data_IF_346276768096
#
_entry.id   IF_346276768096
#
_cell.length_a   1.000
_cell.length_b   1.000
_cell.length_c   1.000
_cell.angle_alpha   90.00
_cell.angle_beta   90.00
_cell.angle_gamma   90.00
#
_symmetry.space_group_name_H-M   'P 1'
#
loop_
_entity.id
_entity.type
_entity.pdbx_description
1 polymer ?
#
# COMPACT_ATOMS: atom_id res chain seq x y z
N UNK A 1 8.22 16.88 -5.00
CA UNK A 1 7.38 15.68 -4.95
C UNK A 1 6.06 15.68 -4.15
N UNK A 2 5.29 15.32 -4.78
CA UNK A 2 3.78 15.83 -3.41
C UNK A 2 3.75 14.55 -3.36
N UNK A 3 2.87 13.80 -1.82
CA UNK A 3 2.46 12.47 -1.83
C UNK A 3 0.98 12.98 -0.88
N UNK A 4 0.22 12.04 -1.72
CA UNK A 4 -1.58 12.06 -1.19
C UNK A 4 -2.09 10.50 -0.86
N UNK A 5 -2.90 10.76 -0.06
CA UNK A 5 -3.25 9.24 0.77
C UNK A 5 -4.79 9.30 0.54
N UNK A 6 -5.58 8.71 0.53
CA UNK A 6 -6.79 8.63 0.34
C UNK A 6 -7.62 7.62 1.81
N UNK A 7 -8.47 8.55 2.21
CA UNK A 7 -8.36 8.11 3.50
C UNK A 7 -9.97 6.85 3.57
N UNK A 8 -9.87 5.93 4.51
CA UNK A 8 -10.59 4.60 3.98
C UNK A 8 -11.04 4.07 2.63
N UNK A 9 -9.52 4.14 1.89
CA UNK A 9 -9.73 4.14 0.11
C UNK A 9 -10.95 3.05 -0.24
N UNK A 10 -10.27 1.68 0.57
CA UNK A 10 -11.57 0.01 -0.14
C UNK A 10 -12.58 0.57 0.60
N UNK A 11 -12.83 1.04 2.06
CA UNK A 11 -14.23 1.23 2.52
C UNK A 11 -14.88 2.44 1.47
N UNK A 12 -14.27 3.20 0.97
CA UNK A 12 -15.44 4.03 0.28
C UNK A 12 -15.49 3.56 -1.00
N UNK A 13 -14.78 2.03 -1.01
CA UNK A 13 -15.82 1.40 -2.85
C UNK A 13 -17.01 0.55 -2.76
N UNK A 14 -17.55 1.29 -2.67
CA UNK A 14 -19.26 0.31 -2.66
C UNK A 14 -19.32 -1.01 -3.70
N UNK A 15 -20.33 -1.82 -3.31
CA UNK A 15 -20.68 -3.04 -4.00
C UNK A 15 -21.08 -2.30 -5.12
N UNK A 16 -21.24 -1.50 -5.32
CA UNK A 16 -22.48 -0.75 -6.78
C UNK A 16 -21.05 -0.59 -7.85
N UNK A 17 -20.46 0.01 -7.18
CA UNK A 17 -19.20 0.13 -8.46
C UNK A 17 -18.31 -0.93 -8.30
N UNK A 18 -18.21 -2.25 -7.68
CA UNK A 18 -17.61 -3.53 -8.08
C UNK A 18 -18.72 -4.35 -8.95
N UNK A 19 -19.92 -4.28 -8.45
CA UNK A 19 -20.78 -4.95 -9.56
C UNK A 19 -20.42 -3.71 -10.98
N UNK A 20 -20.50 -2.70 -10.85
CA UNK A 20 -19.98 -2.07 -12.22
C UNK A 20 -19.05 -2.61 -13.15
N UNK A 21 -18.18 -2.76 -12.25
CA UNK A 21 -16.95 -3.36 -12.54
C UNK A 21 -17.12 -4.89 -13.29
N UNK A 22 -17.61 -6.26 -13.37
CA UNK A 22 -17.77 -6.73 -13.53
C UNK A 22 -19.15 -6.57 -14.47
N UNK A 23 -19.57 -5.59 -14.36
CA UNK A 23 -20.58 -5.43 -15.97
C UNK A 23 -20.26 -4.62 -16.74
N UNK A 24 -19.10 -4.60 -16.43
CA UNK A 24 -17.88 -3.84 -17.62
C UNK A 24 -16.80 -4.83 -18.43
N UNK A 25 -16.60 -6.04 -17.80
CA UNK A 25 -16.33 -7.38 -18.18
C UNK A 25 -17.09 -8.10 -18.57
N UNK A 26 -18.69 -7.73 -19.16
CA UNK A 26 -19.67 -8.18 -19.70
C UNK A 26 -20.22 -9.74 -19.42
N UNK A 27 -19.69 -9.63 -17.88
CA UNK A 27 -20.46 -10.81 -16.99
C UNK A 27 -22.14 -10.33 -17.14
N UNK A 28 -22.74 -11.65 -17.15
CA UNK A 28 -24.54 -10.99 -17.00
C UNK A 28 -24.58 -10.59 -15.54
N UNK A 29 -25.86 -9.86 -15.55
CA UNK A 29 -25.94 -8.98 -14.34
C UNK A 29 -26.31 -9.82 -13.05
N UNK A 30 -26.56 -11.09 -13.17
CA UNK A 30 -27.24 -11.64 -12.04
C UNK A 30 -25.71 -12.37 -11.59
N UNK A 31 -25.01 -12.87 -12.23
CA UNK A 31 -23.16 -13.34 -12.05
C UNK A 31 -22.76 -11.80 -11.68
N UNK A 32 -22.78 -10.77 -11.64
CA UNK A 32 -21.98 -9.61 -11.70
C UNK A 32 -22.57 -9.24 -10.39
N UNK A 33 -23.98 -9.51 -9.70
CA UNK A 33 -24.42 -9.32 -8.48
C UNK A 33 -23.93 -10.54 -7.40
N UNK A 34 -23.90 -11.03 -8.23
CA UNK A 34 -23.35 -12.63 -7.11
C UNK A 34 -22.11 -12.14 -6.56
N UNK A 35 -20.81 -11.84 -7.50
CA UNK A 35 -19.59 -11.62 -8.00
C UNK A 35 -19.47 -10.55 -6.78
N UNK A 36 -19.89 -9.70 -7.21
CA UNK A 36 -19.70 -8.04 -6.02
C UNK A 36 -19.88 -8.12 -4.65
N UNK A 37 -21.21 -9.11 -4.24
CA UNK A 37 -21.58 -9.82 -3.08
C UNK A 37 -20.46 -10.49 -2.48
N UNK A 38 -20.39 -10.93 -3.33
CA UNK A 38 -18.70 -12.35 -2.39
C UNK A 38 -17.05 -11.68 -2.46
N UNK A 39 -17.15 -10.48 -3.75
CA UNK A 39 -16.28 -9.43 -3.14
C UNK A 39 -16.42 -8.10 -2.12
N UNK A 40 -17.47 -7.98 -1.41
CA UNK A 40 -17.39 -7.22 -0.85
C UNK A 40 -18.39 -7.65 0.79
N UNK A 41 -17.92 -7.08 1.63
CA UNK A 41 -18.37 -6.82 2.84
C UNK A 41 -19.25 -6.00 3.84
N UNK A 42 -20.50 -6.46 4.14
CA UNK A 42 -21.28 -5.38 4.54
C UNK A 42 -21.11 -5.77 5.83
N UNK A 43 -21.15 -4.56 6.60
CA UNK A 43 -20.97 -3.99 8.69
C UNK A 43 -22.16 -4.94 8.91
N UNK A 44 -22.12 -5.82 9.77
CA UNK A 44 -24.08 -5.93 10.72
C UNK A 44 -24.19 -4.87 11.00
N UNK A 45 -25.66 -4.94 11.28
CA UNK A 45 -26.37 -3.67 11.87
C UNK A 45 -26.12 -3.73 13.29
N UNK A 46 -25.33 -5.03 13.76
CA UNK A 46 -25.22 -5.17 15.41
C UNK A 46 -23.97 -4.70 15.70
N UNK A 47 -23.46 -3.60 15.72
CA UNK A 47 -22.07 -3.22 16.26
C UNK A 47 -21.44 -3.45 17.17
N UNK A 48 -21.91 -4.58 18.26
CA UNK A 48 -21.47 -5.31 19.33
C UNK A 48 -20.83 -6.45 19.01
N UNK A 49 -21.04 -7.38 18.00
CA UNK A 49 -20.94 -8.11 17.28
C UNK A 49 -19.00 -7.99 16.33
N UNK A 50 -19.16 -6.82 16.50
CA UNK A 50 -17.83 -6.82 15.73
C UNK A 50 -16.29 -6.63 16.29
N UNK A 51 -15.82 -7.30 16.55
CA UNK A 51 -14.27 -7.22 16.60
C UNK A 51 -13.92 -5.98 16.91
N UNK A 52 -13.44 -5.73 17.82
CA UNK A 52 -12.49 -4.29 18.44
C UNK A 52 -11.62 -4.04 17.56
N UNK A 53 -10.88 -4.88 16.43
CA UNK A 53 -10.20 -4.51 15.51
C UNK A 53 -10.53 -3.76 14.14
N UNK A 54 -11.95 -4.26 13.63
CA UNK A 54 -13.01 -4.12 12.82
C UNK A 54 -14.16 -2.82 13.40
N UNK A 55 -14.11 -2.13 14.16
CA UNK A 55 -15.01 -0.88 14.73
C UNK A 55 -14.30 0.07 14.46
N UNK A 56 -15.19 0.35 13.58
CA UNK A 56 -15.05 2.26 12.93
C UNK A 56 -15.03 3.14 13.94
N UNK A 57 -13.66 4.27 14.18
CA UNK A 57 -14.16 5.15 15.45
C UNK A 57 -14.96 5.75 15.22
N UNK A 58 -16.00 6.40 16.33
CA UNK A 58 -17.00 7.19 16.01
C UNK A 58 -17.13 8.65 15.19
N UNK A 59 -15.83 9.25 15.35
CA UNK A 59 -15.61 10.39 14.54
C UNK A 59 -15.09 10.25 13.33
N UNK A 60 -15.81 9.55 12.00
CA UNK A 60 -14.81 9.33 10.77
C UNK A 60 -15.77 10.39 10.00
N UNK A 61 -14.48 11.01 9.40
CA UNK A 61 -15.37 12.42 8.42
C UNK A 61 -15.50 11.60 7.07
N UNK A 62 -15.28 10.45 6.95
CA UNK A 62 -15.24 9.98 5.40
C UNK A 62 -16.50 9.00 5.44
N UNK A 63 -17.29 9.08 4.05
CA UNK A 63 -18.67 8.01 3.71
C UNK A 63 -18.33 6.78 3.79
N UNK A 64 -18.28 5.97 4.54
CA UNK A 64 -18.69 4.67 4.51
C UNK A 64 -19.89 4.05 4.12
N UNK A 65 -19.76 3.35 3.76
CA UNK A 65 -21.06 2.70 2.63
C UNK A 65 -21.24 1.20 3.77
N UNK A 66 -21.88 2.20 4.33
CA UNK A 66 -23.17 0.77 5.66
C UNK A 66 -24.33 1.33 5.34
N UNK A 67 -25.47 0.63 5.49
CA UNK A 67 -26.62 0.23 5.29
C UNK A 67 -27.67 1.55 5.92
N UNK A 68 -28.00 2.61 5.31
CA UNK A 68 -28.88 3.54 4.95
C UNK A 68 -30.20 2.81 4.79
N UNK A 69 -30.92 3.10 5.52
CA UNK A 69 -32.77 2.96 5.60
C UNK A 69 -32.78 2.19 5.10
N UNK A 70 -32.00 0.76 5.13
CA UNK A 70 -32.64 -0.61 5.04
C UNK A 70 -32.00 -1.70 3.45
N UNK A 71 -31.33 -0.32 3.22
CA UNK A 71 -30.29 -1.15 2.23
C UNK A 71 -29.20 -1.35 2.72
N UNK A 72 -28.98 -2.54 2.72
CA UNK A 72 -27.22 -3.04 2.82
C UNK A 72 -26.31 -3.08 1.73
N UNK A 73 -25.63 -2.03 1.36
CA UNK A 73 -24.75 -1.98 0.63
C UNK A 73 -23.21 -2.41 1.31
N UNK A 74 -22.56 -3.41 0.55
CA UNK A 74 -21.14 -3.80 1.44
C UNK A 74 -20.23 -2.78 0.07
N UNK A 75 -19.09 -2.79 0.78
CA UNK A 75 -17.91 -1.94 0.43
C UNK A 75 -16.73 -3.01 0.77
N UNK A 76 -15.47 -2.55 -0.03
CA UNK A 76 -14.30 -3.66 -0.33
C UNK A 76 -13.86 -3.67 1.02
N UNK A 77 -13.75 -4.78 1.34
CA UNK A 77 -12.84 -4.86 2.79
C UNK A 77 -11.31 -5.08 2.96
N UNK A 78 -11.10 -4.45 3.73
CA UNK A 78 -9.02 -3.97 4.39
C UNK A 78 -8.74 -5.74 3.83
N UNK A 79 -7.41 -6.10 3.59
CA UNK A 79 -7.14 -7.41 3.43
C UNK A 79 -7.57 -8.47 3.08
N UNK A 80 -8.78 -8.24 2.30
CA UNK A 80 -9.13 -9.55 1.29
C UNK A 80 -8.15 -9.26 0.22
N UNK A 81 -8.15 -10.55 -0.61
CA UNK A 81 -6.76 -10.66 -1.81
C UNK A 81 -7.57 -10.56 -2.93
N UNK A 82 -8.84 -9.87 -2.89
CA UNK A 82 -9.90 -9.28 -4.64
C UNK A 82 -10.01 -7.78 -4.37
N UNK A 83 -9.72 -6.97 -3.16
CA UNK A 83 -9.78 -5.51 -2.89
C UNK A 83 -8.81 -4.68 -3.34
N UNK A 84 -7.77 -5.02 -3.70
CA UNK A 84 -6.58 -4.74 -4.44
C UNK A 84 -6.71 -4.55 -6.23
N UNK A 85 -7.08 -5.22 -6.62
CA UNK A 85 -7.09 -5.69 -8.09
C UNK A 85 -8.70 -5.23 -8.28
N UNK A 86 -9.94 -5.20 -7.68
CA UNK A 86 -10.87 -4.44 -7.77
C UNK A 86 -10.83 -2.94 -8.07
N UNK A 87 -10.46 -2.68 -6.30
CA UNK A 87 -10.25 -1.30 -6.71
C UNK A 87 -9.38 -0.47 -7.83
N UNK A 88 -8.21 -1.29 -7.95
CA UNK A 88 -7.84 -0.49 -9.24
C UNK A 88 -8.71 -0.62 -10.74
N UNK A 89 -9.32 -1.66 -10.79
CA UNK A 89 -10.61 -1.12 -11.79
C UNK A 89 -12.07 -0.37 -11.73
N UNK A 90 -12.01 0.00 -10.42
CA UNK A 90 -12.68 0.66 -10.07
C UNK A 90 -12.08 2.62 -10.07
N UNK A 91 -11.35 2.26 -9.93
CA UNK A 91 -10.29 3.69 -9.92
C UNK A 91 -9.75 3.99 -11.35
N UNK A 92 -10.19 2.97 -12.71
CA UNK A 92 -9.44 2.88 -13.43
C UNK A 92 -9.72 4.55 -14.71
N UNK A 93 -10.82 5.06 -14.61
CA UNK A 93 -11.51 6.59 -15.11
C UNK A 93 -10.88 7.42 -14.43
N UNK A 94 -10.74 7.12 -12.57
CA UNK A 94 -9.98 8.41 -11.80
C UNK A 94 -8.84 8.39 -11.79
N UNK A 95 -7.78 7.20 -12.46
CA UNK A 95 -6.69 7.37 -13.50
C UNK A 95 -6.17 8.23 -14.52
N UNK A 96 -7.11 7.53 -15.26
CA UNK A 96 -6.69 8.71 -16.32
C UNK A 96 -7.21 10.00 -16.58
N UNK A 97 -8.15 10.24 -15.66
CA UNK A 97 -8.25 11.40 -15.18
C UNK A 97 -7.04 12.49 -14.33
N UNK A 98 -6.17 12.01 -13.76
CA UNK A 98 -5.37 12.22 -12.57
C UNK A 98 -3.45 12.19 -13.62
N UNK A 99 -4.19 10.99 -14.42
CA UNK A 99 -2.90 11.36 -15.78
C UNK A 99 -2.87 12.05 -16.79
N UNK A 100 -4.17 12.55 -17.09
CA UNK A 100 -4.06 13.86 -18.07
C UNK A 100 -3.85 14.87 -17.57
N UNK A 101 -4.38 15.11 -16.14
CA UNK A 101 -4.51 16.07 -15.48
C UNK A 101 -2.56 16.63 -15.29
N UNK A 102 -1.92 15.15 -14.87
CA UNK A 102 -1.17 15.36 -14.63
C UNK A 102 0.23 15.69 -15.86
N UNK A 103 -0.06 15.08 -17.41
CA UNK A 103 0.50 15.83 -18.28
C UNK A 103 0.34 17.20 -18.56
N UNK A 104 -0.64 17.53 -18.60
CA UNK A 104 -1.08 19.10 -18.46
C UNK A 104 -0.54 19.45 -17.47
N UNK A 105 -0.11 19.46 -16.45
CA UNK A 105 1.44 19.92 -15.78
C UNK A 105 2.47 19.71 -15.60
N UNK A 106 2.57 19.38 -16.35
CA UNK A 106 4.37 18.86 -16.64
C UNK A 106 4.36 17.71 -15.22
N UNK A 107 3.65 17.03 -14.93
CA UNK A 107 4.04 15.90 -13.68
C UNK A 107 4.39 14.50 -14.05
N UNK A 108 5.21 13.57 -13.29
CA UNK A 108 4.51 12.15 -13.27
C UNK A 108 3.55 12.01 -12.26
N UNK A 109 2.91 11.05 -12.61
CA UNK A 109 1.66 10.13 -11.55
C UNK A 109 1.95 9.24 -11.61
N UNK A 110 1.64 8.34 -10.40
CA UNK A 110 1.70 6.80 -9.78
C UNK A 110 0.50 7.29 -8.84
N UNK A 111 -0.03 5.86 -8.62
CA UNK A 111 -0.77 5.33 -7.76
C UNK A 111 -0.79 3.75 -7.41
N UNK A 112 -0.46 4.01 -5.80
CA UNK A 112 -0.80 2.82 -5.48
C UNK A 112 -1.74 2.54 -4.23
N UNK A 113 -2.97 1.67 -4.27
CA UNK A 113 -4.32 1.81 -3.95
C UNK A 113 -4.17 3.06 -3.29
N UNK A 114 -4.45 3.20 -1.84
CA UNK A 114 -4.93 4.78 -1.62
C UNK A 114 -3.61 5.83 -1.74
N UNK A 115 -2.08 5.39 -1.81
CA UNK A 115 -0.97 6.14 -1.96
C UNK A 115 -0.85 6.95 -3.24
N UNK A 116 -1.19 8.11 -3.32
CA UNK A 116 -0.97 8.26 -4.84
C UNK A 116 0.48 9.38 -4.38
N UNK A 117 1.28 9.68 -5.66
CA UNK A 117 2.22 10.32 -5.83
C UNK A 117 2.50 11.27 -7.27
N UNK A 118 2.92 12.42 -7.27
CA UNK A 118 3.17 13.41 -8.55
C UNK A 118 4.52 13.91 -8.35
N UNK A 119 5.30 13.71 -9.28
CA UNK A 119 6.70 14.20 -9.37
C UNK A 119 6.78 15.12 -10.29
N UNK A 120 7.90 16.27 -10.03
CA UNK A 120 8.31 16.99 -11.22
C UNK A 120 9.76 16.62 -11.56
N UNK A 121 10.38 17.20 -12.81
CA UNK A 121 11.61 17.04 -13.07
C UNK A 121 11.86 18.90 -13.23
N UNK A 122 11.23 19.75 -13.22
CA UNK A 122 11.19 21.11 -13.42
C UNK A 122 11.16 21.94 -12.22
N UNK A 123 12.55 22.23 -12.63
CA UNK A 123 13.70 22.95 -11.34
C UNK A 123 12.40 24.39 -10.53
N UNK A 124 11.82 24.72 -11.44
CA UNK A 124 11.16 25.89 -11.00
C UNK A 124 10.07 25.64 -10.61
N UNK A 125 9.42 24.61 -10.27
CA UNK A 125 8.23 24.23 -9.46
C UNK A 125 8.47 24.59 -8.12
N UNK A 126 7.82 25.59 -7.73
CA UNK A 126 7.39 25.79 -6.56
C UNK A 126 6.58 25.15 -5.52
N UNK A 127 6.88 25.70 -4.49
CA UNK A 127 5.29 25.24 -3.27
C UNK A 127 4.36 26.08 -3.53
N UNK A 128 4.12 27.02 -4.29
CA UNK A 128 3.00 27.47 -4.51
C UNK A 128 2.10 26.40 -5.32
N UNK A 129 2.74 26.31 -6.84
CA UNK A 129 2.68 25.40 -7.49
C UNK A 129 2.27 23.82 -6.89
N UNK A 130 2.56 23.43 -5.73
CA UNK A 130 2.51 22.14 -5.34
C UNK A 130 0.98 22.08 -4.61
N UNK A 131 0.87 23.39 -4.21
CA UNK A 131 -0.63 23.69 -3.06
C UNK A 131 -1.63 24.19 -4.41
N UNK A 132 -1.23 24.19 -5.55
CA UNK A 132 -2.61 24.50 -6.54
C UNK A 132 -2.91 23.08 -7.00
N UNK A 133 -1.57 22.64 -7.27
CA UNK A 133 -1.85 21.01 -7.75
C UNK A 133 -2.70 19.91 -6.75
N UNK A 134 -2.55 20.06 -5.64
CA UNK A 134 -2.80 19.70 -4.05
C UNK A 134 -4.94 19.80 -4.09
N UNK A 135 -4.58 20.60 -4.65
CA UNK A 135 -5.87 21.64 -4.52
C UNK A 135 -6.91 21.00 -5.44
N UNK A 136 -6.35 20.75 -6.88
CA UNK A 136 -6.99 20.51 -7.49
C UNK A 136 -7.23 18.77 -7.54
N UNK A 137 -6.10 18.01 -7.07
CA UNK A 137 -6.51 16.61 -7.32
C UNK A 137 -7.60 16.43 -5.78
N UNK A 138 -7.47 17.16 -4.91
CA UNK A 138 -8.48 17.17 -4.24
C UNK A 138 -10.23 16.78 -4.85
N UNK A 139 -10.23 18.02 -5.59
CA UNK A 139 -11.42 18.21 -6.38
C UNK A 139 -11.88 17.20 -7.17
N UNK A 140 -10.60 16.95 -7.75
CA UNK A 140 -10.95 15.28 -8.55
C UNK A 140 -11.50 14.00 -7.60
N UNK A 141 -10.77 13.90 -6.57
CA UNK A 141 -10.96 12.75 -5.71
C UNK A 141 -12.34 13.15 -4.80
N UNK A 142 -12.57 14.22 -4.35
CA UNK A 142 -14.13 14.49 -4.02
C UNK A 142 -15.05 14.16 -5.07
N UNK A 143 -14.57 14.47 -6.72
CA UNK A 143 -16.04 14.23 -7.64
C UNK A 143 -16.12 12.59 -8.22
N UNK A 144 -14.63 11.63 -7.52
CA UNK A 144 -15.08 10.42 -7.65
C UNK A 144 -15.52 9.67 -6.10
N UNK A 145 -16.09 10.41 -5.45
CA UNK A 145 -16.15 9.93 -3.90
C UNK A 145 -15.83 9.54 -3.08
N UNK A 146 -14.19 10.14 -3.45
CA UNK A 146 -13.02 10.02 -2.27
C UNK A 146 -12.78 10.73 -1.68
N UNK A 147 -12.31 10.69 -0.48
CA UNK A 147 -12.19 11.33 0.60
C UNK A 147 -10.32 11.97 0.59
N UNK A 148 -9.69 12.77 0.49
CA UNK A 148 -8.04 13.29 0.67
C UNK A 148 -8.21 13.11 1.74
N UNK A 149 -6.94 12.62 2.35
CA UNK A 149 -6.16 12.73 3.75
C UNK A 149 -5.52 13.84 4.03
N UNK A 150 -6.15 14.59 4.46
CA UNK A 150 -4.99 16.22 4.71
C UNK A 150 -4.06 15.82 5.60
N UNK A 151 -4.08 15.59 6.66
CA UNK A 151 -3.42 14.73 7.51
C UNK A 151 -1.74 14.05 7.03
N UNK A 152 -1.97 13.57 6.11
CA UNK A 152 -0.95 12.39 5.60
C UNK A 152 -0.22 13.50 4.03
N UNK A 153 -0.88 13.95 3.85
CA UNK A 153 -0.85 15.16 2.49
C UNK A 153 1.10 15.90 2.45
N UNK A 154 1.85 15.55 1.96
CA UNK A 154 2.92 16.14 1.98
C UNK A 154 3.47 16.34 1.21
N UNK A 155 4.30 17.58 0.85
CA UNK A 155 5.01 18.09 -0.30
C UNK A 155 6.63 18.18 0.11
N UNK A 156 6.91 17.12 -1.00
CA UNK A 156 8.95 16.56 -0.05
C UNK A 156 9.61 17.85 -0.91
N UNK A 157 10.67 18.34 -0.45
CA UNK A 157 11.68 18.86 -1.33
C UNK A 157 12.65 18.86 -2.04
N UNK A 158 12.93 19.26 -2.90
CA UNK A 158 14.17 18.55 -4.24
C UNK A 158 15.42 17.81 -3.60
N UNK A 159 15.92 18.57 -2.28
CA UNK A 159 17.16 18.38 -1.78
C UNK A 159 16.38 17.09 -0.51
N UNK A 160 15.12 16.85 -0.08
CA UNK A 160 14.81 15.64 1.00
C UNK A 160 14.83 14.20 0.24
N UNK A 161 15.31 13.63 1.09
CA UNK A 161 15.08 12.13 0.64
C UNK A 161 13.53 11.78 0.25
N UNK A 162 13.48 11.28 -1.45
CA UNK A 162 11.93 10.57 -2.01
C UNK A 162 12.13 9.11 -1.74
N UNK A 163 10.95 8.84 -0.91
CA UNK A 163 10.76 7.14 0.10
C UNK A 163 9.21 7.12 -0.89
N UNK A 164 9.13 5.84 -1.70
CA UNK A 164 7.55 5.73 -2.54
C UNK A 164 7.56 4.39 -2.08
N UNK A 165 6.75 3.76 -1.36
CA UNK A 165 6.59 2.49 -1.13
C UNK A 165 7.66 1.71 -0.26
N UNK A 166 8.50 2.21 0.47
CA UNK A 166 9.40 2.20 1.52
C UNK A 166 10.95 1.51 1.02
N UNK A 167 10.83 2.50 -0.70
CA UNK A 167 11.89 2.54 -1.61
C UNK A 167 12.43 3.79 -2.00
N UNK A 168 13.58 3.99 -1.89
CA UNK A 168 14.32 5.60 -1.77
C UNK A 168 14.48 5.61 -3.86
N UNK A 169 14.11 6.66 -4.28
CA UNK A 169 13.78 7.17 -5.65
C UNK A 169 14.58 8.06 -5.92
N UNK A 170 15.41 8.53 -5.73
CA UNK A 170 16.08 10.22 -5.04
C UNK A 170 16.98 10.04 -6.37
N UNK A 171 17.16 8.99 -7.18
CA UNK A 171 18.52 8.45 -8.45
C UNK A 171 17.73 7.71 -10.16
N UNK A 172 18.10 7.23 -10.72
CA UNK A 172 17.84 6.66 -11.55
C UNK A 172 17.43 5.41 -11.22
N UNK A 173 18.47 4.88 -10.26
CA UNK A 173 18.02 3.16 -9.96
C UNK A 173 17.30 3.63 -8.21
N UNK A 174 16.08 2.88 -8.51
CA UNK A 174 15.53 2.50 -6.78
C UNK A 174 16.45 1.82 -5.73
N UNK A 175 16.65 2.18 -5.06
CA UNK A 175 17.11 1.71 -3.86
C UNK A 175 16.34 1.50 -2.76
N UNK A 176 17.33 -0.16 -1.56
CA UNK A 176 16.58 0.12 -0.24
C UNK A 176 17.20 1.12 0.76
N UNK A 177 16.54 1.33 1.66
CA UNK A 177 16.12 2.05 2.64
C UNK A 177 17.22 1.89 3.27
N UNK A 178 18.18 2.33 4.44
CA UNK A 178 19.60 1.91 4.36
C UNK A 178 18.86 1.09 6.21
N UNK A 179 17.59 1.32 6.73
CA UNK A 179 17.14 0.42 8.18
C UNK A 179 17.13 -0.97 7.24
N UNK A 180 16.46 -1.17 6.34
CA UNK A 180 16.25 -2.03 5.75
C UNK A 180 17.22 -3.02 5.55
N UNK A 181 18.20 -2.40 4.67
CA UNK A 181 19.90 -3.11 4.91
C UNK A 181 20.26 -3.57 6.16
N UNK A 182 20.10 -2.75 6.86
CA UNK A 182 20.60 -2.66 8.16
C UNK A 182 20.04 -4.10 9.16
N UNK A 183 18.79 -3.89 8.89
CA UNK A 183 18.06 -5.24 9.50
C UNK A 183 18.59 -5.87 9.53
N UNK A 184 18.70 -6.52 7.97
CA UNK A 184 19.57 -7.90 7.63
C UNK A 184 20.85 -8.11 7.83
N UNK A 185 21.53 -7.17 7.87
CA UNK A 185 23.09 -7.27 8.05
C UNK A 185 23.29 -7.96 9.33
N UNK A 186 22.41 -7.05 10.64
CA UNK A 186 22.08 -7.35 11.50
C UNK A 186 21.80 -9.02 12.22
N UNK A 187 21.00 -9.27 11.27
CA UNK A 187 20.67 -10.48 11.49
C UNK A 187 21.19 -11.87 10.70
N UNK A 188 21.80 -11.56 9.92
CA UNK A 188 23.04 -12.44 9.30
C UNK A 188 23.90 -12.54 10.50
N UNK A 189 24.88 -11.30 11.13
CA UNK A 189 25.83 -10.65 11.65
C UNK A 189 25.62 -11.59 13.10
N UNK A 190 24.48 -11.77 13.70
CA UNK A 190 24.15 -12.38 14.94
C UNK A 190 24.11 -13.92 14.65
N UNK A 191 23.07 -14.25 13.51
CA UNK A 191 23.63 -15.69 13.64
C UNK A 191 24.91 -15.92 13.00
N UNK A 192 25.62 -15.53 12.85
CA UNK A 192 27.04 -16.30 12.57
C UNK A 192 27.83 -16.12 13.72
N UNK A 193 27.64 -14.82 14.80
CA UNK A 193 28.25 -14.66 15.66
C UNK A 193 28.43 -16.24 16.37
N UNK A 194 29.59 -16.48 17.14
CA UNK A 194 29.57 -18.08 17.80
C UNK A 194 29.19 -18.53 18.44
N UNK A 195 28.51 -17.10 20.13
CA UNK A 195 28.34 -17.14 21.12
C UNK A 195 26.31 -16.91 20.97
N UNK A 196 26.03 -16.62 19.73
CA UNK A 196 24.66 -16.55 19.73
C UNK A 196 23.52 -17.21 18.84
N UNK A 197 24.38 -17.80 17.14
CA UNK A 197 23.59 -18.01 16.75
C UNK A 197 22.47 -18.09 16.07
N UNK A 198 21.95 -19.09 15.14
CA UNK A 198 20.31 -18.86 14.70
C UNK A 198 19.82 -19.21 15.52
N UNK A 199 19.70 -20.26 16.59
CA UNK A 199 19.11 -19.87 17.56
C UNK A 199 18.45 -19.55 18.77
N UNK A 200 19.45 -18.92 18.93
CA UNK A 200 18.87 -17.47 19.53
C UNK A 200 18.86 -16.30 18.95
N UNK A 201 19.19 -15.99 17.95
CA UNK A 201 18.50 -15.23 17.22
C UNK A 201 17.12 -15.10 16.63
N UNK A 202 16.45 -16.41 16.16
CA UNK A 202 15.30 -16.75 16.23
C UNK A 202 14.32 -16.12 17.56
N UNK A 203 14.78 -16.73 18.66
CA UNK A 203 14.06 -16.49 20.26
C UNK A 203 14.19 -15.10 20.88
N UNK A 204 15.22 -14.44 20.24
CA UNK A 204 15.36 -13.01 20.30
C UNK A 204 14.24 -12.36 19.34
N UNK A 205 14.36 -12.20 18.17
CA UNK A 205 13.21 -11.81 17.49
C UNK A 205 11.87 -12.27 17.70
N UNK A 206 11.52 -13.19 18.59
CA UNK A 206 9.95 -13.70 18.52
C UNK A 206 9.56 -14.80 17.93
N UNK A 207 10.40 -15.08 16.85
CA UNK A 207 10.28 -16.24 16.15
C UNK A 207 9.25 -17.43 17.04
N UNK A 208 8.37 -18.52 16.45
CA UNK A 208 7.71 -19.58 17.11
C UNK A 208 8.89 -20.68 16.85
N UNK A 209 9.66 -20.61 15.71
CA UNK A 209 10.62 -21.46 15.16
C UNK A 209 12.30 -20.94 14.79
N UNK A 210 12.94 -21.93 14.39
CA UNK A 210 13.92 -21.24 13.89
C UNK A 210 13.98 -21.04 12.33
N UNK A 211 13.55 -22.93 12.29
CA UNK A 211 12.86 -22.65 10.82
C UNK A 211 12.06 -21.52 10.05
N UNK A 212 11.06 -20.78 11.01
CA UNK A 212 10.07 -19.73 10.19
C UNK A 212 10.94 -18.54 10.27
N UNK A 213 12.08 -17.87 10.98
CA UNK A 213 12.75 -17.18 10.75
C UNK A 213 14.00 -17.50 10.02
N UNK A 214 14.11 -18.60 9.43
CA UNK A 214 15.43 -18.95 8.29
C UNK A 214 14.30 -18.52 6.94
N UNK A 215 13.21 -18.65 6.84
CA UNK A 215 12.18 -18.46 5.60
C UNK A 215 11.94 -16.92 5.69
N UNK A 216 11.78 -16.18 7.00
CA UNK A 216 11.60 -14.79 6.78
C UNK A 216 13.03 -14.42 6.42
N UNK A 217 13.72 -14.21 6.95
CA UNK A 217 15.74 -13.65 6.75
C UNK A 217 15.75 -14.21 5.47
N UNK A 218 15.65 -15.35 4.42
CA UNK A 218 15.85 -16.05 2.98
C UNK A 218 14.65 -14.36 2.20
N UNK A 219 13.61 -14.49 2.66
CA UNK A 219 11.78 -13.77 1.93
C UNK A 219 12.63 -11.80 1.99
N UNK A 220 13.43 -11.66 3.17
CA UNK A 220 13.80 -10.57 3.09
C UNK A 220 15.26 -10.25 2.12
N UNK A 221 15.93 -11.52 2.21
CA UNK A 221 17.14 -11.32 0.97
C UNK A 221 16.76 -11.54 -0.48
N UNK A 222 16.06 -12.47 -0.74
CA UNK A 222 15.19 -12.22 -1.97
C UNK A 222 14.64 -10.96 -2.52
N UNK A 223 13.96 -10.43 -1.36
CA UNK A 223 13.36 -9.05 -1.80
C UNK A 223 14.94 -7.82 -1.93
N UNK A 224 15.25 -8.19 -1.17
CA UNK A 224 16.67 -7.06 -1.39
C UNK A 224 17.34 -7.29 -2.40
N UNK A 225 17.22 -8.57 -2.82
CA UNK A 225 17.90 -8.63 -4.39
C UNK A 225 17.62 -8.75 -5.28
N UNK A 226 15.94 -8.42 -5.64
CA UNK A 226 15.48 -7.58 -6.99
C UNK A 226 14.98 -6.66 -6.62
N UNK A 227 15.58 -5.76 -5.88
CA UNK A 227 15.82 -4.47 -5.86
C UNK A 227 17.14 -3.83 -6.13
N UNK A 228 17.95 -4.43 -5.46
CA UNK A 228 19.58 -3.67 -5.10
C UNK A 228 20.51 -5.34 -5.13
N UNK A 229 20.63 -5.33 -6.61
CA UNK A 229 21.26 -7.01 -6.90
C UNK A 229 22.51 -6.99 -6.18
N UNK A 230 23.80 -5.62 -6.15
CA UNK A 230 24.95 -5.83 -5.66
C UNK A 230 24.59 -6.42 -4.14
N UNK A 231 24.05 -5.71 -3.74
CA UNK A 231 23.76 -5.96 -2.34
C UNK A 231 22.96 -7.60 -1.65
N UNK A 232 21.70 -7.27 -2.80
CA UNK A 232 21.27 -8.67 -2.35
C UNK A 232 22.44 -10.16 -2.48
N UNK A 233 22.82 -10.13 -3.44
CA UNK A 233 24.10 -11.49 -3.73
C UNK A 233 25.20 -11.20 -2.67
N UNK A 234 25.28 -9.85 -2.17
CA UNK A 234 26.69 -10.20 -0.95
C UNK A 234 25.64 -10.61 0.30
N UNK A 235 24.70 -10.34 0.80
CA UNK A 235 23.79 -10.70 2.11
C UNK A 235 23.43 -12.49 1.62
N UNK A 236 22.54 -12.70 0.14
CA UNK A 236 22.57 -13.98 0.09
C UNK A 236 23.65 -14.99 0.35
N UNK A 237 25.36 -14.39 -0.57
CA UNK A 237 26.35 -15.59 -0.11
C UNK A 237 26.49 -15.26 1.66
N UNK A 238 26.13 -14.42 2.48
CA UNK A 238 26.53 -14.65 3.84
C UNK A 238 25.84 -15.32 4.40
N UNK A 239 24.38 -15.07 4.28
CA UNK A 239 23.42 -16.23 4.60
C UNK A 239 23.46 -17.23 4.76
N UNK A 240 24.17 -17.79 3.25
CA UNK A 240 24.56 -19.38 3.03
C UNK A 240 25.43 -19.82 4.06
N UNK A 241 26.09 -19.28 4.84
CA UNK A 241 27.27 -19.43 5.50
C UNK A 241 26.68 -19.57 6.95
N UNK A 242 25.49 -19.35 7.06
CA UNK A 242 24.77 -19.82 8.49
C UNK A 242 24.50 -21.42 8.84
N UNK A 243 25.45 -21.81 9.61
CA UNK A 243 24.78 -23.12 9.88
C UNK A 243 22.99 -23.02 10.35
N UNK A 244 21.85 -23.53 9.98
CA UNK A 244 21.35 -23.62 10.38
C UNK A 244 20.81 -25.49 11.50
N UNK A 245 20.31 -25.09 11.95
CA UNK A 245 20.14 -26.68 12.97
C UNK A 245 19.32 -27.49 11.66
N UNK A 246 19.83 -28.59 11.98
CA UNK A 246 18.81 -29.88 11.62
C UNK A 246 17.72 -30.06 12.64
N UNK A 247 16.64 -30.21 12.17
CA UNK A 247 15.38 -30.37 12.51
C UNK A 247 14.76 -31.67 12.01
#
# INVERSE_FOLDING_TARGET
MIKLDITAFFESISEVSVYKVFRSLEFPALLSFELARICTWNSPRNRNTIPPRFKISKKTNYTVYSSTEGIELGHLPQGAPTSPSLSNLVCRELDKQLTAFSVKNELEYSRYSDDITFSSKNINFSRKDAIEIIKMVYKILINYGFTPNIQKTKIISPKAKKIVLGLNVDREKVKLDKKFKNKINQNIYFCLHPDIGPVRQAKYKKFSSVLGFKNHLHGLIIYALSIDKEFGEKALNNYNKIVWPIH
#
